data_IF_142845081815
#
_entry.id   IF_142845081815
#
_cell.length_a   1.000
_cell.length_b   1.000
_cell.length_c   1.000
_cell.angle_alpha   90.00
_cell.angle_beta   90.00
_cell.angle_gamma   90.00
#
_symmetry.space_group_name_H-M   'P 1'
#
loop_
_entity.id
_entity.type
_entity.pdbx_description
1 polymer ?
#
# COMPACT_ATOMS: atom_id res chain seq x y z
N UNK A 1 3.26 4.72 23.75
CA UNK A 1 3.10 4.38 22.59
C UNK A 1 1.47 4.10 22.22
N UNK A 2 0.95 4.81 21.43
CA UNK A 2 -0.56 4.36 20.99
C UNK A 2 -0.87 2.45 20.75
N UNK A 3 -2.04 2.30 21.32
CA UNK A 3 -1.86 0.41 20.68
C UNK A 3 -2.98 0.75 19.56
N UNK A 4 -2.46 0.13 18.58
CA UNK A 4 -3.15 0.91 17.24
C UNK A 4 -4.36 -0.68 16.45
N UNK A 5 -4.11 -1.46 17.66
CA UNK A 5 -5.08 -2.41 17.45
C UNK A 5 -6.58 -2.07 17.99
N UNK A 6 -6.57 -1.16 18.99
CA UNK A 6 -7.90 -0.40 19.98
C UNK A 6 -8.14 0.75 19.06
N UNK A 7 -7.76 1.35 18.07
CA UNK A 7 -7.88 2.23 17.18
C UNK A 7 -9.34 2.43 16.52
N UNK A 8 -9.79 2.93 16.16
CA UNK A 8 -11.03 2.84 15.11
C UNK A 8 -9.79 3.77 13.35
N UNK A 9 -10.89 3.26 12.51
CA UNK A 9 -10.07 3.33 11.12
C UNK A 9 -9.71 5.10 11.18
N UNK A 10 -10.98 5.32 11.48
CA UNK A 10 -10.98 6.57 11.68
C UNK A 10 -10.25 7.39 12.30
N UNK A 11 -9.84 7.29 13.82
CA UNK A 11 -8.57 7.51 14.22
C UNK A 11 -7.11 7.42 13.75
N UNK A 12 -6.89 5.92 13.33
CA UNK A 12 -5.81 5.86 12.63
C UNK A 12 -5.20 6.41 11.16
N UNK A 13 -6.84 7.04 10.28
CA UNK A 13 -6.22 8.05 9.47
C UNK A 13 -6.24 9.15 10.01
N UNK A 14 -6.92 9.39 10.51
CA UNK A 14 -6.78 11.30 11.68
C UNK A 14 -5.08 11.22 11.92
N UNK A 15 -4.51 10.10 12.37
CA UNK A 15 -3.36 9.83 12.73
C UNK A 15 -2.12 9.57 11.55
N UNK A 16 -2.21 9.34 10.85
CA UNK A 16 -1.67 9.48 9.37
C UNK A 16 -1.56 10.48 8.77
N UNK A 17 -2.76 11.68 8.77
CA UNK A 17 -2.80 12.25 8.03
C UNK A 17 -1.84 13.55 8.76
N UNK A 18 -1.91 13.41 10.32
CA UNK A 18 -0.96 14.36 11.01
C UNK A 18 0.83 14.15 10.92
N UNK A 19 0.67 12.78 10.68
CA UNK A 19 2.66 12.59 10.43
C UNK A 19 2.75 12.87 8.57
N UNK A 20 1.93 12.88 7.79
CA UNK A 20 1.97 13.33 6.47
C UNK A 20 2.33 15.31 7.01
N UNK A 21 1.53 15.23 7.56
CA UNK A 21 1.41 16.90 8.02
C UNK A 21 2.66 17.50 8.61
N UNK A 22 3.39 16.57 9.51
CA UNK A 22 4.74 16.89 9.98
C UNK A 22 5.45 16.84 9.10
N UNK A 23 5.63 15.44 8.08
CA UNK A 23 6.87 15.23 7.22
C UNK A 23 7.13 16.27 6.31
N UNK A 24 5.48 16.57 5.87
CA UNK A 24 5.56 17.94 5.66
C UNK A 24 6.45 19.48 5.54
N UNK A 25 6.29 19.57 6.53
CA UNK A 25 6.55 20.69 7.24
C UNK A 25 8.41 20.56 7.78
N UNK A 26 8.48 19.49 8.12
CA UNK A 26 10.03 19.36 8.07
C UNK A 26 10.51 19.52 6.56
N UNK A 27 9.95 19.58 5.79
CA UNK A 27 10.51 20.22 4.14
C UNK A 27 10.12 21.29 3.89
N UNK A 28 9.50 21.86 4.79
CA UNK A 28 9.11 23.35 4.89
C UNK A 28 8.18 23.52 3.33
N UNK A 29 7.22 22.41 2.73
CA UNK A 29 6.57 22.71 1.95
C UNK A 29 5.13 23.01 2.48
N UNK A 30 4.51 23.68 1.49
CA UNK A 30 3.22 24.18 1.83
C UNK A 30 2.10 23.09 1.46
N UNK A 31 0.53 23.26 1.51
CA UNK A 31 0.04 21.90 0.99
C UNK A 31 0.03 22.39 -0.04
N UNK A 32 -0.30 23.40 -0.73
CA UNK A 32 -0.11 24.00 -2.23
C UNK A 32 1.26 23.45 -2.84
N UNK A 33 2.46 23.09 -2.35
CA UNK A 33 3.51 23.39 -3.30
C UNK A 33 3.71 21.99 -3.15
N UNK A 34 2.97 20.68 -1.88
CA UNK A 34 3.09 19.50 -2.16
C UNK A 34 1.53 18.97 -3.41
N UNK A 35 0.89 19.44 -3.25
CA UNK A 35 -0.01 19.15 -4.26
C UNK A 35 0.29 19.60 -5.34
N UNK A 36 1.34 20.69 -6.20
CA UNK A 36 1.58 20.66 -7.22
C UNK A 36 2.98 19.70 -7.02
N UNK A 37 3.65 19.54 -6.87
CA UNK A 37 4.64 18.27 -6.65
C UNK A 37 4.38 16.55 -6.81
N UNK A 38 3.06 16.11 -6.47
CA UNK A 38 2.53 14.98 -6.40
C UNK A 38 1.43 15.07 -7.49
N UNK A 39 0.61 16.55 -8.18
CA UNK A 39 0.04 16.71 -9.19
C UNK A 39 -1.10 16.05 -9.00
N UNK A 40 -1.68 16.21 -7.36
CA UNK A 40 -3.05 15.87 -7.25
C UNK A 40 -3.64 17.35 -6.75
N UNK A 41 -4.60 17.38 -6.47
CA UNK A 41 -5.66 18.32 -6.18
C UNK A 41 -4.83 18.69 -4.45
N UNK A 42 -4.94 20.03 -4.33
CA UNK A 42 -4.93 20.58 -2.58
C UNK A 42 -5.97 20.28 -2.15
N UNK A 43 -7.45 19.96 -2.51
CA UNK A 43 -8.45 19.22 -1.67
C UNK A 43 -7.90 17.48 -1.40
N UNK A 44 -7.24 17.28 -2.22
CA UNK A 44 -6.76 15.99 -1.94
C UNK A 44 -5.72 15.45 -1.02
N UNK A 45 -5.33 17.19 -0.55
CA UNK A 45 -3.98 16.79 -0.09
C UNK A 45 -4.40 17.50 1.45
N UNK A 46 -5.32 18.37 1.64
CA UNK A 46 -6.30 18.35 2.66
C UNK A 46 -6.83 17.22 3.02
N UNK A 47 -7.55 16.51 2.47
CA UNK A 47 -8.55 14.92 2.61
C UNK A 47 -7.62 14.65 3.77
N UNK A 48 -6.53 14.23 2.77
CA UNK A 48 -4.98 13.68 3.53
C UNK A 48 -4.62 13.46 4.95
N UNK A 49 -4.35 15.30 5.08
CA UNK A 49 -3.77 15.60 6.24
C UNK A 49 -5.36 15.61 7.24
N UNK A 50 -6.35 15.55 7.40
CA UNK A 50 -7.62 15.91 7.79
C UNK A 50 -8.04 14.85 8.31
N UNK A 51 -7.33 13.67 7.63
CA UNK A 51 -7.98 12.23 7.80
C UNK A 51 -9.10 11.62 7.57
N UNK A 52 -9.26 12.23 6.21
CA UNK A 52 -10.13 11.75 5.34
C UNK A 52 -10.02 10.17 3.88
N UNK A 53 -8.99 9.92 4.85
CA UNK A 53 -8.13 9.05 3.55
C UNK A 53 -8.10 9.43 2.17
N UNK A 54 -7.56 8.58 1.36
CA UNK A 54 -7.21 8.64 -0.19
C UNK A 54 -6.68 7.14 -0.69
N UNK A 55 -7.11 7.24 -2.09
CA UNK A 55 -6.73 6.01 -2.44
C UNK A 55 -5.06 5.65 -2.21
N UNK A 56 -4.73 4.59 -1.99
CA UNK A 56 -3.34 4.15 -1.55
C UNK A 56 -2.24 4.51 -2.99
N UNK A 57 -2.31 4.90 -3.88
CA UNK A 57 -1.63 5.28 -5.03
C UNK A 57 -1.50 6.66 -5.19
N UNK A 58 -2.63 7.35 -4.14
CA UNK A 58 -2.17 9.17 -3.80
C UNK A 58 -1.31 8.82 -2.44
N UNK A 59 -1.30 8.08 -1.87
CA UNK A 59 -0.51 7.79 -0.91
C UNK A 59 0.87 7.94 -0.97
N UNK A 60 0.82 7.05 -1.91
CA UNK A 60 2.79 6.45 -2.29
C UNK A 60 3.15 8.01 -3.08
N UNK A 61 2.50 8.49 -3.82
CA UNK A 61 2.47 9.68 -4.51
C UNK A 61 3.52 11.10 -3.33
N UNK A 62 2.45 10.72 -2.61
CA UNK A 62 3.15 12.25 -1.45
C UNK A 62 3.77 11.32 -0.71
N UNK A 63 4.19 10.14 -0.39
CA UNK A 63 5.29 9.55 0.12
C UNK A 63 6.79 9.34 -0.20
N UNK A 64 5.91 9.44 -1.91
CA UNK A 64 7.61 9.68 -2.51
C UNK A 64 8.30 11.13 -2.47
N UNK A 65 7.27 12.17 -2.62
CA UNK A 65 7.59 13.68 -2.66
C UNK A 65 8.31 13.82 -0.67
N UNK A 66 7.41 13.34 -0.09
CA UNK A 66 8.25 13.42 1.23
C UNK A 66 9.33 12.97 1.61
N UNK A 67 9.57 11.79 0.90
CA UNK A 67 11.14 11.30 0.56
C UNK A 67 10.79 9.67 1.74
N UNK A 68 9.63 9.58 2.05
CA UNK A 68 9.38 8.53 2.79
C UNK A 68 8.35 7.27 2.88
N UNK A 69 8.99 6.59 1.23
CA UNK A 69 8.59 5.47 1.03
C UNK A 69 8.83 4.57 2.14
N UNK A 70 10.34 4.63 2.56
CA UNK A 70 10.89 3.79 4.04
C UNK A 70 9.38 3.24 5.40
N UNK A 71 8.54 4.55 4.97
CA UNK A 71 6.95 3.64 5.59
C UNK A 71 6.87 2.82 5.19
N UNK A 72 6.98 2.02 4.00
CA UNK A 72 5.95 0.91 3.28
C UNK A 72 6.81 0.29 3.59
N UNK A 73 7.93 0.26 4.06
CA UNK A 73 9.09 -1.25 3.53
C UNK A 73 8.54 -2.13 4.56
N UNK A 74 7.29 -2.46 5.62
CA UNK A 74 7.04 -3.69 6.40
C UNK A 74 6.30 -4.18 5.27
N UNK A 75 5.49 -3.52 4.18
CA UNK A 75 5.02 -4.66 3.19
C UNK A 75 6.00 -5.46 2.54
N UNK A 76 7.18 -4.83 2.35
CA UNK A 76 8.22 -5.85 1.47
C UNK A 76 9.35 -6.99 2.18
N UNK A 77 9.16 -6.24 3.39
CA UNK A 77 9.61 -7.49 4.43
C UNK A 77 9.69 -9.16 3.75
N UNK A 78 10.76 -9.64 3.48
CA UNK A 78 10.80 -11.15 3.36
C UNK A 78 10.89 -11.67 4.86
N UNK A 79 10.14 -12.98 5.09
CA UNK A 79 10.32 -13.59 5.92
C UNK A 79 11.25 -14.49 6.14
N UNK A 80 11.80 -14.58 7.42
CA UNK A 80 12.49 -15.74 7.45
C UNK A 80 11.75 -17.05 7.83
N UNK A 81 12.11 -17.98 7.14
CA UNK A 81 11.18 -19.71 6.86
C UNK A 81 12.47 -20.41 7.14
N UNK A 82 11.95 -21.65 8.13
CA UNK A 82 12.92 -22.74 8.61
C UNK A 82 12.75 -23.37 7.02
N UNK A 83 13.72 -24.17 6.67
CA UNK A 83 13.59 -25.42 5.59
C UNK A 83 12.20 -25.86 5.47
N UNK A 84 11.75 -26.79 6.65
CA UNK A 84 10.88 -27.20 6.51
C UNK A 84 9.29 -26.41 5.82
N UNK A 85 9.47 -25.20 6.64
CA UNK A 85 8.17 -23.98 6.46
C UNK A 85 8.59 -23.83 4.60
N UNK A 86 9.86 -23.46 4.31
CA UNK A 86 10.40 -23.18 2.90
C UNK A 86 9.61 -24.41 2.12
N UNK A 87 9.72 -25.69 2.27
CA UNK A 87 8.87 -27.38 1.70
C UNK A 87 7.67 -26.81 1.61
N UNK A 88 7.18 -26.29 3.02
CA UNK A 88 5.47 -26.63 2.85
C UNK A 88 5.18 -25.65 1.49
N UNK A 89 5.38 -24.33 2.00
CA UNK A 89 4.92 -23.26 1.01
C UNK A 89 5.52 -23.58 -0.59
N UNK A 90 6.44 -24.35 -0.84
CA UNK A 90 6.87 -24.28 -2.06
C UNK A 90 5.71 -25.52 -2.75
N UNK A 91 5.45 -26.62 -1.60
CA UNK A 91 4.43 -27.36 -1.94
C UNK A 91 3.08 -26.94 -2.53
N UNK A 92 2.60 -26.30 -1.62
CA UNK A 92 1.68 -24.88 -1.58
C UNK A 92 1.13 -24.69 -3.13
N UNK A 93 2.57 -23.77 -3.06
CA UNK A 93 1.98 -22.86 -4.50
C UNK A 93 2.25 -23.53 -5.74
N UNK A 94 3.19 -24.87 -5.53
CA UNK A 94 2.84 -25.98 -6.65
C UNK A 94 1.02 -26.18 -7.39
N UNK A 95 0.82 -26.80 -5.94
CA UNK A 95 -0.31 -26.96 -5.75
C UNK A 95 -1.58 -26.20 -6.50
N UNK A 96 -1.52 -24.87 -6.22
CA UNK A 96 -2.11 -23.62 -6.58
C UNK A 96 -1.28 -23.23 -8.38
N UNK A 97 -0.72 -23.54 -8.36
CA UNK A 97 -0.04 -23.07 -9.68
C UNK A 97 -1.33 -24.23 -11.01
N UNK A 98 -1.11 -25.54 -10.63
CA UNK A 98 -1.89 -26.49 -10.79
C UNK A 98 -3.40 -26.37 -11.31
N UNK A 99 -4.01 -26.37 -10.48
CA UNK A 99 -5.19 -25.84 -9.92
C UNK A 99 -5.71 -24.46 -10.75
N UNK A 100 -4.94 -23.16 -10.69
CA UNK A 100 -4.98 -21.84 -11.45
C UNK A 100 -4.72 -22.49 -13.07
N UNK A 101 -4.14 -23.23 -13.50
CA UNK A 101 -3.89 -24.00 -15.15
C UNK A 101 -5.20 -24.71 -15.60
N UNK A 102 -5.03 -25.50 -14.92
CA UNK A 102 -6.51 -26.29 -14.96
C UNK A 102 -7.81 -25.52 -15.42
N UNK A 103 -8.30 -24.29 -14.14
CA UNK A 103 -9.48 -23.14 -14.44
C UNK A 103 -9.45 -22.68 -15.71
N UNK A 104 -7.42 -21.96 -16.07
CA UNK A 104 -7.57 -21.08 -17.09
C UNK A 104 -7.93 -21.58 -18.45
N UNK A 105 -7.08 -23.11 -18.56
CA UNK A 105 -7.31 -24.10 -19.64
C UNK A 105 -9.12 -23.90 -20.02
N UNK A 106 -9.70 -24.51 -18.96
CA UNK A 106 -11.59 -24.49 -19.12
C UNK A 106 -12.06 -23.00 -19.47
N UNK A 107 -11.37 -21.84 -19.10
CA UNK A 107 -12.05 -20.45 -19.41
C UNK A 107 -11.38 -20.40 -20.69
N UNK A 108 -10.57 -20.35 -21.18
CA UNK A 108 -9.76 -20.10 -22.52
C UNK A 108 -9.99 -20.63 -23.61
N UNK A 109 -10.49 -21.70 -23.80
CA UNK A 109 -11.46 -22.73 -24.57
C UNK A 109 -12.32 -21.50 -25.48
N UNK A 110 -12.29 -20.38 -24.66
CA UNK A 110 -13.05 -19.41 -25.09
C UNK A 110 -12.41 -18.01 -24.71
N UNK A 111 -11.57 -18.08 -24.17
CA UNK A 111 -10.79 -16.75 -24.69
C UNK A 111 -9.91 -17.06 -25.44
N UNK A 112 -9.08 -17.27 -24.36
CA UNK A 112 -8.69 -17.50 -25.02
C UNK A 112 -7.64 -17.01 -25.00
N UNK A 113 -8.10 -17.64 -25.40
CA UNK A 113 -7.67 -17.80 -24.94
C UNK A 113 -7.04 -17.86 -24.87
N UNK A 114 -7.02 -17.91 -24.86
CA UNK A 114 -6.36 -18.28 -25.02
C UNK A 114 -5.64 -18.44 -24.64
N UNK A 115 -5.50 -18.43 -24.88
CA UNK A 115 -5.66 -18.54 -24.31
C UNK A 115 -5.64 -18.57 -24.43
#
# INVERSE_FOLDING_TARGET
MENIKWMTDSAILKRMGEQVKAWRLDMDLSQAHLAEKTQLSLATIYQIENGKGTSMQNLIKVLRILDRLDALSPFFQEKEISPLEYQKLEAGMKTRKRASKARKDDADNNSTPLW
#
